data_IF_884994108151
#
_entry.id   IF_884994108151
#
_cell.length_a   1.000
_cell.length_b   1.000
_cell.length_c   1.000
_cell.angle_alpha   90.00
_cell.angle_beta   90.00
_cell.angle_gamma   90.00
#
_symmetry.space_group_name_H-M   'P 1'
#
loop_
_entity.id
_entity.type
_entity.pdbx_description
1 polymer ?
#
# COMPACT_ATOMS: atom_id res chain seq x y z
N UNK A 1 2.08 -12.78 11.69
CA UNK A 1 2.33 -13.45 9.90
C UNK A 1 3.28 -12.83 9.43
N UNK A 2 4.26 -13.41 8.64
CA UNK A 2 5.37 -12.55 7.29
C UNK A 2 5.67 -13.46 6.52
N UNK A 3 5.59 -13.05 5.37
CA UNK A 3 5.84 -14.21 4.26
C UNK A 3 6.86 -13.87 3.22
N UNK A 4 7.65 -14.19 3.18
CA UNK A 4 8.72 -13.60 1.91
C UNK A 4 8.83 -15.32 0.68
N UNK A 5 7.52 -14.86 0.00
CA UNK A 5 7.25 -15.57 -1.23
C UNK A 5 7.43 -14.91 -2.25
N UNK A 6 7.47 -13.69 -2.13
CA UNK A 6 7.20 -12.55 -3.50
C UNK A 6 6.26 -12.17 -3.51
N UNK A 7 5.99 -11.73 -4.95
CA UNK A 7 4.53 -11.34 -5.51
C UNK A 7 4.50 -11.68 -7.10
N UNK A 8 3.14 -11.49 -7.12
CA UNK A 8 3.01 -12.33 -8.68
C UNK A 8 2.45 -11.24 -9.58
N UNK A 9 2.79 -10.63 -10.87
CA UNK A 9 1.87 -9.88 -11.68
C UNK A 9 1.43 -10.00 -12.26
N UNK A 10 -0.23 -10.47 -12.85
CA UNK A 10 -0.60 -11.03 -13.85
C UNK A 10 -1.70 -10.48 -14.79
N UNK A 11 -1.18 -11.09 -15.76
CA UNK A 11 -1.53 -10.28 -17.55
C UNK A 11 -2.83 -10.96 -18.03
N UNK A 12 -3.80 -10.32 -18.06
CA UNK A 12 -5.01 -11.53 -18.75
C UNK A 12 -4.94 -10.92 -20.64
N UNK A 13 -4.57 -10.40 -21.02
CA UNK A 13 -4.77 -9.81 -22.37
C UNK A 13 -3.27 -9.25 -23.06
N UNK A 14 -3.28 -9.51 -24.38
CA UNK A 14 -2.29 -8.74 -24.63
C UNK A 14 -1.51 -7.40 -24.37
N UNK A 15 -2.81 -6.16 -24.15
CA UNK A 15 -2.26 -5.04 -23.94
C UNK A 15 -1.26 -5.25 -22.42
N UNK A 16 -1.78 -5.77 -21.92
CA UNK A 16 -0.90 -6.08 -20.20
C UNK A 16 0.27 -6.90 -20.50
N UNK A 17 0.07 -7.57 -21.15
CA UNK A 17 1.38 -8.71 -21.57
C UNK A 17 2.39 -8.22 -21.86
N UNK A 18 2.15 -7.38 -23.30
CA UNK A 18 2.91 -5.72 -23.44
C UNK A 18 4.12 -5.33 -22.51
N UNK A 19 2.92 -4.49 -21.75
CA UNK A 19 3.48 -3.90 -20.62
C UNK A 19 4.72 -4.92 -19.73
N UNK A 20 4.11 -6.27 -19.31
CA UNK A 20 5.30 -6.92 -18.57
C UNK A 20 6.20 -7.44 -19.54
N UNK A 21 6.29 -7.53 -20.67
CA UNK A 21 7.37 -8.00 -21.85
C UNK A 21 8.31 -6.89 -22.01
N UNK A 22 7.60 -5.47 -21.87
CA UNK A 22 8.26 -4.42 -21.83
C UNK A 22 9.35 -3.83 -20.91
N UNK A 23 8.74 -4.41 -19.38
CA UNK A 23 8.94 -4.02 -18.09
C UNK A 23 10.75 -5.09 -18.43
N UNK A 24 10.20 -6.06 -18.78
CA UNK A 24 11.17 -7.27 -18.86
C UNK A 24 12.48 -7.03 -19.99
N UNK A 25 12.61 -6.62 -20.64
CA UNK A 25 13.68 -6.31 -22.11
C UNK A 25 14.36 -4.56 -21.15
N UNK A 26 13.47 -4.16 -20.53
CA UNK A 26 14.23 -2.98 -20.58
C UNK A 26 15.13 -2.72 -19.44
N UNK A 27 13.77 -2.56 -18.31
CA UNK A 27 14.09 -2.79 -16.42
C UNK A 27 14.62 -3.76 -15.87
N UNK A 28 14.04 -4.95 -16.04
CA UNK A 28 14.65 -6.03 -15.40
C UNK A 28 15.68 -6.62 -15.07
N UNK A 29 16.42 -5.79 -16.19
CA UNK A 29 18.03 -6.23 -16.74
C UNK A 29 18.61 -5.18 -15.85
N UNK A 30 18.15 -3.92 -16.15
CA UNK A 30 19.21 -3.06 -16.07
C UNK A 30 18.87 -2.69 -14.41
N UNK A 31 17.73 -2.55 -13.72
CA UNK A 31 17.79 -1.98 -12.43
C UNK A 31 17.87 -3.03 -10.93
N UNK A 32 18.34 -4.29 -11.52
CA UNK A 32 18.87 -5.23 -10.84
C UNK A 32 17.57 -5.88 -10.25
N UNK A 33 16.59 -5.97 -10.79
CA UNK A 33 15.13 -6.05 -10.07
C UNK A 33 15.11 -7.71 -10.16
N UNK A 34 14.75 -8.79 -8.93
CA UNK A 34 14.70 -10.34 -9.21
C UNK A 34 13.46 -10.56 -9.21
N UNK A 35 12.89 -10.57 -10.38
CA UNK A 35 12.09 -11.35 -11.05
C UNK A 35 11.89 -12.26 -11.91
N UNK A 36 11.05 -13.36 -12.45
CA UNK A 36 11.04 -13.87 -13.60
C UNK A 36 10.08 -13.58 -14.74
N UNK A 37 10.17 -13.39 -16.20
CA UNK A 37 8.93 -13.08 -16.81
C UNK A 37 8.75 -15.02 -16.82
N UNK A 38 6.61 -14.60 -16.84
CA UNK A 38 6.85 -15.86 -16.58
C UNK A 38 6.09 -16.68 -17.99
N UNK A 39 5.71 -17.41 -18.87
CA UNK A 39 4.78 -17.43 -20.03
C UNK A 39 3.66 -18.25 -19.53
N UNK A 40 2.55 -17.85 -20.64
CA UNK A 40 0.74 -18.66 -19.91
C UNK A 40 1.18 -20.16 -19.96
N UNK A 41 2.33 -20.97 -20.49
CA UNK A 41 2.14 -21.79 -19.58
C UNK A 41 2.83 -22.48 -18.72
N UNK A 42 3.38 -21.40 -18.12
CA UNK A 42 4.12 -21.32 -16.57
C UNK A 42 3.32 -20.95 -15.47
N UNK A 43 2.28 -19.69 -16.18
CA UNK A 43 1.39 -19.10 -15.32
C UNK A 43 0.02 -20.44 -14.98
N UNK A 44 0.06 -21.42 -16.09
CA UNK A 44 -1.11 -22.49 -16.05
C UNK A 44 -0.89 -23.58 -15.12
N UNK A 45 0.69 -23.55 -15.14
CA UNK A 45 1.63 -24.53 -13.96
C UNK A 45 1.24 -23.87 -12.83
N UNK A 46 0.67 -22.65 -12.12
CA UNK A 46 0.75 -22.40 -11.21
C UNK A 46 -0.83 -22.94 -10.36
N UNK A 47 -1.07 -23.03 -9.18
CA UNK A 47 -2.52 -23.18 -8.32
C UNK A 47 -3.11 -24.33 -9.03
N UNK A 48 -2.51 -25.87 -9.22
CA UNK A 48 -3.11 -26.03 -10.19
C UNK A 48 -4.05 -26.40 -11.30
N UNK A 49 -3.50 -25.13 -12.16
CA UNK A 49 -4.42 -24.62 -13.42
C UNK A 49 -5.28 -23.32 -13.25
N UNK A 50 -5.48 -23.59 -11.73
CA UNK A 50 -6.82 -22.26 -11.58
C UNK A 50 -6.34 -21.29 -12.13
N UNK A 51 -4.84 -19.99 -12.58
CA UNK A 51 -4.97 -19.32 -13.27
C UNK A 51 -4.46 -19.26 -14.82
N UNK A 52 -4.84 -20.57 -15.30
CA UNK A 52 -4.56 -20.63 -16.86
C UNK A 52 -5.34 -19.56 -17.92
N UNK A 53 -6.00 -19.00 -17.64
CA UNK A 53 -6.92 -18.06 -18.32
C UNK A 53 -6.05 -16.26 -18.25
N UNK A 54 -4.93 -16.75 -17.47
CA UNK A 54 -3.40 -15.58 -17.77
C UNK A 54 -2.99 -15.83 -18.83
N UNK A 55 -2.39 -15.01 -19.86
CA UNK A 55 -1.56 -15.05 -20.62
C UNK A 55 -0.13 -14.56 -20.41
N UNK A 56 0.17 -14.05 -19.51
CA UNK A 56 1.73 -13.76 -19.21
C UNK A 56 1.86 -13.66 -17.37
N UNK A 57 2.39 -13.15 -16.94
CA UNK A 57 3.05 -13.40 -15.61
C UNK A 57 4.62 -12.82 -15.48
N UNK A 58 4.59 -12.01 -13.83
CA UNK A 58 6.21 -11.20 -13.59
C UNK A 58 5.89 -11.48 -12.07
N UNK A 59 6.99 -12.93 -11.80
CA UNK A 59 7.25 -13.10 -10.45
C UNK A 59 8.36 -12.22 -9.56
N UNK A 60 7.73 -11.64 -8.70
CA UNK A 60 8.84 -10.81 -7.97
C UNK A 60 9.12 -11.89 -7.18
N UNK A 61 10.67 -11.62 -6.42
CA UNK A 61 11.28 -12.59 -5.59
C UNK A 61 11.49 -11.74 -4.11
N UNK A 62 11.40 -10.57 -4.12
CA UNK A 62 11.76 -9.81 -2.85
C UNK A 62 10.87 -9.22 -2.09
N UNK A 63 10.11 -9.10 -2.30
CA UNK A 63 8.68 -8.95 -1.78
C UNK A 63 8.16 -9.72 -0.55
N UNK A 64 7.52 -8.90 0.68
CA UNK A 64 7.48 -9.42 1.77
C UNK A 64 5.76 -9.39 1.89
N UNK A 65 5.04 -10.16 2.03
CA UNK A 65 3.79 -9.80 2.44
C UNK A 65 3.89 -10.47 4.15
N UNK A 66 2.75 -9.12 4.88
CA UNK A 66 2.89 -8.83 6.28
C UNK A 66 1.17 -8.63 6.23
N UNK A 67 0.07 -9.81 7.13
CA UNK A 67 -1.10 -9.44 7.76
C UNK A 67 -1.19 -8.18 8.65
N UNK A 68 -1.12 -7.33 7.92
CA UNK A 68 -1.18 -5.43 9.11
C UNK A 68 -1.82 -5.45 10.11
N UNK A 69 -3.05 -6.26 10.15
CA UNK A 69 -3.69 -6.39 11.20
C UNK A 69 -3.54 -6.98 12.69
N UNK A 70 -2.67 -7.49 12.17
CA UNK A 70 -2.10 -8.84 13.43
C UNK A 70 -0.55 -8.00 13.69
N UNK A 71 -0.05 -7.39 12.38
CA UNK A 71 1.28 -7.06 12.77
C UNK A 71 1.79 -5.67 13.40
N UNK A 72 1.06 -4.84 13.52
CA UNK A 72 0.65 -3.22 14.09
C UNK A 72 0.65 -4.05 15.38
N UNK A 73 -0.19 -4.96 15.80
CA UNK A 73 -0.29 -4.95 17.05
C UNK A 73 0.64 -5.99 18.22
N UNK A 74 1.35 -6.92 16.98
CA UNK A 74 2.99 -7.81 17.54
C UNK A 74 3.57 -6.89 17.71
N UNK A 75 3.98 -6.01 16.79
CA UNK A 75 5.07 -4.80 16.75
C UNK A 75 5.29 -4.17 18.14
N UNK A 76 4.19 -3.82 18.49
CA UNK A 76 3.63 -2.83 19.85
C UNK A 76 3.73 -3.82 20.76
N UNK A 77 3.35 -5.21 21.00
CA UNK A 77 3.68 -5.77 22.32
C UNK A 77 5.22 -6.10 22.38
N UNK A 78 6.20 -6.83 21.23
CA UNK A 78 7.35 -6.61 21.29
C UNK A 78 7.96 -5.60 21.84
N UNK A 79 7.76 -4.38 21.25
CA UNK A 79 8.70 -3.36 21.62
C UNK A 79 8.05 -2.85 23.38
N UNK A 80 6.87 -3.22 23.80
CA UNK A 80 6.63 -3.18 25.26
C UNK A 80 7.33 -3.93 25.89
N UNK A 81 7.12 -5.24 25.63
CA UNK A 81 7.26 -6.12 26.37
C UNK A 81 9.20 -6.83 26.72
N UNK A 82 10.02 -6.59 25.06
CA UNK A 82 11.02 -6.78 24.94
C UNK A 82 12.18 -6.14 25.46
N UNK A 83 11.53 -4.39 24.84
CA UNK A 83 12.14 -3.54 24.91
C UNK A 83 12.06 -2.23 25.66
N UNK A 84 10.68 -2.49 26.16
CA UNK A 84 10.60 -1.60 27.66
C UNK A 84 9.97 -0.23 27.47
N UNK A 85 9.45 -0.41 25.87
CA UNK A 85 8.65 0.56 25.07
C UNK A 85 7.52 1.16 25.92
N UNK A 86 7.36 2.14 26.33
CA UNK A 86 6.25 2.67 26.94
C UNK A 86 4.76 3.21 26.01
N UNK A 87 3.79 3.15 25.72
CA UNK A 87 2.59 3.18 25.06
C UNK A 87 1.28 3.94 26.00
N UNK A 88 1.27 4.77 25.54
CA UNK A 88 0.13 5.90 26.83
C UNK A 88 -0.80 6.15 25.66
N UNK A 89 -1.79 5.31 25.51
CA UNK A 89 -2.92 5.39 24.25
C UNK A 89 -4.05 6.50 25.15
N UNK A 90 -5.00 6.63 24.11
CA UNK A 90 -6.23 7.31 24.30
C UNK A 90 -5.89 8.93 24.74
N UNK A 91 -4.72 9.34 24.15
CA UNK A 91 -3.87 10.36 25.09
C UNK A 91 -3.80 11.74 23.52
N UNK A 92 -4.15 12.60 23.54
CA UNK A 92 -3.91 13.24 22.46
C UNK A 92 -2.97 14.47 23.15
N UNK A 93 -1.84 14.56 22.02
CA UNK A 93 -0.90 15.81 21.85
C UNK A 93 -1.41 16.80 21.86
N UNK A 94 -1.48 18.05 22.53
CA UNK A 94 -2.08 19.34 22.08
C UNK A 94 -0.62 20.13 21.73
N UNK A 95 0.64 20.28 22.20
CA UNK A 95 1.56 20.96 21.62
C UNK A 95 2.69 20.47 21.45
N UNK A 96 3.75 20.48 21.22
CA UNK A 96 5.48 20.35 21.28
C UNK A 96 6.40 21.55 21.36
N UNK A 97 6.75 21.09 21.85
CA UNK A 97 8.06 22.50 21.90
C UNK A 97 9.53 22.09 22.83
N UNK A 98 10.70 21.76 22.25
CA UNK A 98 11.83 22.08 23.07
C UNK A 98 11.73 20.46 23.80
N UNK A 99 11.51 19.27 23.27
CA UNK A 99 11.45 18.25 24.31
C UNK A 99 10.33 18.18 24.88
N UNK A 100 9.50 18.92 25.34
CA UNK A 100 8.27 18.88 26.14
C UNK A 100 6.78 18.58 25.25
N UNK A 101 6.19 17.44 25.63
CA UNK A 101 4.98 17.12 24.96
C UNK A 101 3.73 17.54 25.91
N UNK A 102 2.78 18.60 25.44
CA UNK A 102 1.49 18.28 26.21
C UNK A 102 0.47 18.37 26.11
N UNK A 103 -0.55 16.96 26.49
CA UNK A 103 -1.48 15.92 26.33
C UNK A 103 -2.28 16.22 27.61
N UNK A 104 -3.66 15.54 26.65
CA UNK A 104 -4.53 15.23 27.75
C UNK A 104 -4.33 14.50 29.17
N UNK A 105 -2.98 13.53 29.22
CA UNK A 105 -3.05 13.11 30.33
C UNK A 105 -1.82 13.80 30.82
N UNK A 106 -1.55 14.77 31.02
CA UNK A 106 -0.11 15.64 31.80
C UNK A 106 0.99 15.57 30.57
N UNK A 107 1.94 16.69 30.84
CA UNK A 107 2.91 16.70 29.97
C UNK A 107 4.47 15.42 30.38
N UNK A 108 4.84 15.38 29.37
CA UNK A 108 5.65 14.75 29.07
C UNK A 108 6.60 15.37 28.71
N UNK A 109 8.39 14.75 29.10
CA UNK A 109 9.56 15.43 28.79
C UNK A 109 10.49 14.66 28.29
N UNK A 110 10.91 14.73 27.32
CA UNK A 110 12.26 13.85 26.55
C UNK A 110 13.16 14.30 26.21
N UNK A 111 14.26 13.83 25.34
CA UNK A 111 15.60 14.01 25.28
C UNK A 111 15.51 15.00 23.73
N UNK A 112 14.50 14.08 23.09
CA UNK A 112 14.29 14.02 21.98
C UNK A 112 12.49 13.89 21.63
N UNK A 113 11.92 14.86 20.43
CA UNK A 113 10.59 14.14 20.59
C UNK A 113 10.45 13.95 18.99
N UNK A 114 9.79 12.77 18.37
CA UNK A 114 9.39 12.56 17.05
C UNK A 114 8.07 12.69 16.98
N UNK A 115 7.45 13.40 15.75
CA UNK A 115 6.11 13.17 15.44
C UNK A 115 6.23 12.72 14.40
N UNK A 116 5.19 12.00 14.74
CA UNK A 116 4.88 11.22 13.86
C UNK A 116 3.49 11.31 13.38
N UNK A 117 2.82 11.75 12.85
CA UNK A 117 1.16 12.25 13.16
C UNK A 117 -0.01 11.59 11.97
N UNK A 118 0.92 10.54 10.88
CA UNK A 118 0.05 10.03 9.67
C UNK A 118 -0.46 11.09 8.60
N UNK A 119 -1.95 10.70 8.65
CA UNK A 119 -2.54 11.69 7.89
C UNK A 119 -2.89 13.16 8.38
N UNK A 120 -2.68 13.07 9.50
CA UNK A 120 -3.04 14.32 10.73
C UNK A 120 -2.26 15.51 10.71
N UNK A 121 -3.06 16.41 9.60
CA UNK A 121 -1.89 17.48 9.14
C UNK A 121 -2.70 19.03 9.62
N UNK A 122 -4.15 19.01 10.65
CA UNK A 122 -4.54 19.91 11.01
C UNK A 122 -4.40 20.14 12.41
N UNK A 123 -4.08 18.83 13.23
CA UNK A 123 -4.08 19.01 14.86
C UNK A 123 -2.55 19.58 15.74
N UNK A 124 -1.57 18.86 15.20
CA UNK A 124 -0.56 19.11 15.78
C UNK A 124 0.75 20.00 14.96
N UNK A 125 0.81 21.09 15.18
CA UNK A 125 2.07 21.84 14.48
C UNK A 125 1.64 22.03 12.75
N UNK A 126 0.20 22.85 12.74
CA UNK A 126 -0.38 22.95 11.45
C UNK A 126 0.47 23.36 10.39
N UNK A 127 1.40 24.65 10.78
CA UNK A 127 1.99 25.44 10.33
C UNK A 127 3.04 24.90 9.43
N UNK A 128 3.73 23.73 10.00
CA UNK A 128 4.74 23.02 9.42
C UNK A 128 4.44 22.17 8.10
N UNK A 129 3.22 21.84 8.12
CA UNK A 129 2.60 21.34 7.08
C UNK A 129 1.88 22.05 6.03
N UNK A 130 1.43 23.33 6.01
CA UNK A 130 0.52 24.02 4.72
C UNK A 130 1.26 23.94 4.05
N UNK A 131 2.84 24.44 4.02
CA UNK A 131 3.90 24.54 3.15
C UNK A 131 3.86 23.51 2.07
N UNK A 132 3.55 22.08 2.45
CA UNK A 132 4.08 21.12 1.85
C UNK A 132 2.65 20.68 1.02
N UNK A 133 1.57 21.49 1.07
CA UNK A 133 0.34 21.24 0.45
C UNK A 133 0.08 19.66 -0.02
N UNK A 134 -0.22 19.05 1.15
CA UNK A 134 -0.23 18.05 1.42
C UNK A 134 -2.12 17.66 0.95
N UNK A 135 -1.81 16.09 0.48
CA UNK A 135 -3.67 15.84 0.43
C UNK A 135 -3.89 14.60 1.47
N UNK A 136 -4.72 13.72 1.52
CA UNK A 136 -4.90 13.00 2.00
C UNK A 136 -5.61 12.09 0.65
N UNK A 137 -5.37 10.54 0.28
CA UNK A 137 -6.03 9.44 -0.17
C UNK A 137 -6.72 8.89 0.70
N UNK A 138 -8.38 8.59 0.02
CA UNK A 138 -8.80 7.80 0.91
C UNK A 138 -9.15 6.38 -0.11
N UNK A 139 -9.27 5.02 0.40
CA UNK A 139 -9.12 4.29 -0.13
C UNK A 139 -10.52 3.32 0.40
N UNK A 140 -10.88 2.55 -0.76
CA UNK A 140 -12.19 1.41 -0.53
C UNK A 140 -11.56 -0.33 -0.37
N UNK A 141 -11.67 -0.92 0.78
CA UNK A 141 -10.70 -1.86 0.71
C UNK A 141 -11.91 -3.07 1.47
N UNK A 142 -11.63 -4.09 0.53
CA UNK A 142 -12.51 -5.18 1.15
C UNK A 142 -11.81 -6.68 1.70
N UNK A 143 -12.47 -7.23 2.41
CA UNK A 143 -12.11 -8.78 2.81
C UNK A 143 -13.03 -9.55 2.34
N UNK A 144 -12.37 -10.23 1.17
CA UNK A 144 -13.38 -11.31 0.48
C UNK A 144 -13.24 -12.54 1.36
N UNK A 145 -14.21 -13.71 1.03
CA UNK A 145 -13.88 -15.51 1.19
C UNK A 145 -14.72 -15.66 -0.49
N UNK A 146 -13.81 -16.69 -0.75
CA UNK A 146 -14.70 -17.60 -2.03
C UNK A 146 -15.88 -17.94 -1.50
N UNK A 147 -16.44 -18.17 -2.64
CA UNK A 147 -17.97 -19.22 -2.64
C UNK A 147 -17.67 -20.12 -3.53
N UNK A 148 -16.85 -20.54 -4.64
CA UNK A 148 -16.34 -21.10 -5.58
C UNK A 148 -15.08 -21.37 -5.64
N UNK A 149 -14.61 -22.17 -6.09
CA UNK A 149 -13.34 -22.67 -6.80
C UNK A 149 -12.01 -22.06 -5.74
N UNK A 150 -12.13 -22.36 -4.43
CA UNK A 150 -10.71 -21.64 -3.46
C UNK A 150 -9.40 -21.67 -4.23
N UNK A 151 -8.69 -20.37 -4.43
CA UNK A 151 -7.51 -20.71 -5.06
C UNK A 151 -6.18 -20.73 -3.75
N UNK A 152 -5.48 -21.96 -3.89
CA UNK A 152 -4.51 -21.49 -2.50
C UNK A 152 -3.38 -20.56 -2.49
N UNK A 153 -3.74 -19.25 -2.75
CA UNK A 153 -2.39 -18.36 -2.90
C UNK A 153 -0.97 -18.37 -1.67
N UNK A 154 -0.45 -18.30 -2.11
CA UNK A 154 0.37 -18.57 -1.27
C UNK A 154 1.34 -16.76 -1.36
N UNK A 155 1.61 -16.27 -2.08
CA UNK A 155 1.41 -14.72 -2.17
C UNK A 155 0.29 -13.49 -2.74
N UNK A 156 0.64 -12.40 -2.71
CA UNK A 156 0.00 -11.51 -3.10
C UNK A 156 0.18 -11.42 -4.81
N UNK A 157 -1.10 -10.85 -5.33
CA UNK A 157 -1.22 -11.25 -6.72
C UNK A 157 -1.59 -9.64 -6.92
N UNK A 158 -1.03 -9.21 -8.20
CA UNK A 158 -1.36 -7.56 -9.13
C UNK A 158 -1.96 -8.14 -10.14
N UNK A 159 -2.83 -6.65 -10.45
CA UNK A 159 -3.34 -6.99 -12.24
C UNK A 159 -2.86 -6.59 -12.74
N UNK A 160 -2.86 -6.37 -14.17
CA UNK A 160 -2.68 -5.63 -15.44
C UNK A 160 -3.12 -4.31 -15.24
N UNK A 161 -4.19 -3.81 -14.01
CA UNK A 161 -4.51 -2.65 -14.08
C UNK A 161 -2.97 -1.90 -12.97
N UNK A 162 -2.35 -2.35 -12.26
CA UNK A 162 -1.13 -2.10 -11.60
C UNK A 162 -0.42 -1.25 -12.48
N UNK A 163 0.35 -1.80 -13.26
CA UNK A 163 0.82 -1.61 -14.66
C UNK A 163 0.52 -0.15 -14.83
N UNK A 164 -0.32 0.24 -14.71
CA UNK A 164 -0.73 1.86 -15.17
C UNK A 164 -0.53 2.59 -13.78
N UNK A 165 -0.66 2.04 -12.57
CA UNK A 165 -0.24 2.90 -11.30
C UNK A 165 1.34 2.99 -10.78
N UNK A 166 1.74 1.93 -10.91
CA UNK A 166 3.13 2.18 -10.07
C UNK A 166 4.10 1.83 -10.94
N UNK A 167 5.07 2.96 -10.37
CA UNK A 167 6.07 3.80 -10.98
C UNK A 167 7.38 2.76 -11.62
N UNK A 168 7.26 1.52 -11.08
CA UNK A 168 8.03 0.71 -12.18
C UNK A 168 7.77 0.53 -13.13
N UNK A 169 6.41 0.67 -13.86
CA UNK A 169 5.71 0.29 -15.11
C UNK A 169 5.12 1.49 -15.88
N UNK A 170 4.59 2.46 -14.95
CA UNK A 170 3.43 3.21 -15.38
C UNK A 170 4.22 4.64 -16.31
N UNK A 171 5.16 4.33 -16.61
CA UNK A 171 6.17 5.73 -17.21
C UNK A 171 6.57 4.77 -18.31
N UNK A 172 6.47 3.48 -18.79
CA UNK A 172 6.81 2.73 -20.03
C UNK A 172 5.73 2.85 -20.95
N UNK A 173 6.33 3.25 -22.36
CA UNK A 173 5.32 3.16 -23.59
C UNK A 173 3.91 2.44 -23.73
N UNK A 174 4.18 0.82 -23.28
CA UNK A 174 3.20 0.30 -23.17
C UNK A 174 2.23 0.38 -22.54
N UNK A 175 2.64 0.82 -20.97
CA UNK A 175 1.67 1.39 -19.80
C UNK A 175 1.08 2.66 -20.47
N UNK A 176 1.14 3.60 -20.92
CA UNK A 176 0.95 4.51 -21.28
C UNK A 176 -0.16 4.16 -22.71
N UNK A 177 -0.40 2.79 -23.50
CA UNK A 177 -1.11 2.78 -24.48
C UNK A 177 -2.15 1.68 -23.83
N UNK A 178 -2.31 1.12 -22.79
CA UNK A 178 -2.66 -0.13 -21.79
C UNK A 178 -3.66 1.55 -21.20
N UNK A 179 -3.43 2.48 -20.61
CA UNK A 179 -4.08 3.44 -19.89
C UNK A 179 -5.33 3.84 -20.82
N UNK A 180 -4.83 4.31 -22.02
CA UNK A 180 -5.96 4.90 -23.04
C UNK A 180 -6.64 3.76 -23.66
N UNK A 181 -6.54 2.35 -23.32
CA UNK A 181 -7.55 1.48 -23.56
C UNK A 181 -8.36 1.13 -22.37
N UNK A 182 -8.00 1.01 -21.34
CA UNK A 182 -8.59 1.46 -20.01
C UNK A 182 -9.40 2.60 -20.27
N UNK A 183 -9.27 3.92 -20.36
CA UNK A 183 -9.90 5.65 -20.43
C UNK A 183 -10.79 5.23 -21.40
N UNK A 184 -10.94 4.66 -22.68
CA UNK A 184 -11.82 3.97 -23.55
C UNK A 184 -12.75 3.32 -23.24
N UNK A 185 -12.31 1.94 -22.50
CA UNK A 185 -13.89 0.88 -22.45
C UNK A 185 -14.13 0.60 -20.58
N UNK A 186 -13.39 1.42 -20.10
CA UNK A 186 -13.93 1.24 -19.09
C UNK A 186 -13.34 2.49 -17.61
N UNK A 187 -13.80 4.08 -18.41
CA UNK A 187 -12.81 4.98 -17.32
C UNK A 187 -13.50 5.16 -16.32
N UNK A 188 -14.28 4.75 -15.77
CA UNK A 188 -14.31 4.44 -14.13
C UNK A 188 -13.35 3.78 -13.14
N UNK A 189 -12.58 3.06 -13.81
CA UNK A 189 -11.59 2.48 -13.05
C UNK A 189 -10.48 3.52 -12.23
N UNK A 190 -9.80 3.92 -13.76
CA UNK A 190 -8.72 4.89 -13.61
C UNK A 190 -9.32 6.46 -13.22
N UNK A 191 -10.92 6.75 -12.93
CA UNK A 191 -11.46 7.80 -12.31
C UNK A 191 -11.47 7.78 -10.61
N UNK A 192 -11.58 6.66 -10.28
CA UNK A 192 -11.63 5.92 -9.18
C UNK A 192 -10.18 5.65 -8.56
N UNK A 193 -9.19 5.52 -9.39
CA UNK A 193 -7.68 4.85 -9.19
C UNK A 193 -7.80 3.52 -8.68
N UNK A 194 -8.43 3.14 -9.62
CA UNK A 194 -8.87 1.23 -9.00
C UNK A 194 -7.75 0.81 -10.13
N UNK A 195 -6.42 0.01 -8.93
CA UNK A 195 -5.58 -0.95 -9.25
C UNK A 195 -5.94 -2.10 -8.40
N UNK A 196 -5.56 -3.32 -8.67
CA UNK A 196 -6.07 -4.54 -7.67
C UNK A 196 -4.66 -5.21 -7.49
N UNK A 197 -4.78 -5.44 -6.26
CA UNK A 197 -3.83 -6.18 -5.40
C UNK A 197 -4.58 -6.90 -4.51
N UNK A 198 -4.79 -8.76 -4.65
CA UNK A 198 -5.26 -9.66 -3.90
C UNK A 198 -4.00 -10.09 -2.83
N UNK A 199 -4.11 -9.98 -1.88
CA UNK A 199 -3.51 -10.48 -0.33
C UNK A 199 -4.39 -11.90 -0.05
N UNK A 200 -3.96 -12.70 0.00
CA UNK A 200 -3.78 -13.81 1.48
C UNK A 200 -4.47 -13.60 2.44
N UNK A 201 -4.92 -13.98 3.32
CA UNK A 201 -5.49 -13.93 4.48
C UNK A 201 -4.13 -15.18 5.00
N UNK A 202 -3.75 -15.22 6.22
CA UNK A 202 -3.69 -16.48 7.35
C UNK A 202 -5.05 -17.30 7.34
N UNK A 203 -5.87 -17.17 7.04
CA UNK A 203 -7.19 -17.45 7.16
C UNK A 203 -7.83 -17.89 6.14
N UNK A 204 -7.36 -17.91 5.10
CA UNK A 204 -8.29 -18.48 3.77
C UNK A 204 -9.11 -17.62 2.74
N UNK A 205 -9.10 -15.90 3.68
CA UNK A 205 -9.56 -14.78 3.02
C UNK A 205 -8.95 -13.83 2.18
N UNK A 206 -8.85 -13.40 1.97
CA UNK A 206 -8.62 -12.20 0.45
C UNK A 206 -8.38 -10.75 1.24
N UNK A 207 -7.33 -10.26 1.07
CA UNK A 207 -7.53 -8.81 1.12
C UNK A 207 -7.85 -8.02 -0.28
N UNK A 208 -8.75 -7.27 -0.52
CA UNK A 208 -9.23 -6.89 -2.31
C UNK A 208 -8.55 -5.47 -1.70
N UNK A 209 -7.89 -4.74 -2.47
CA UNK A 209 -7.90 -3.33 -2.76
C UNK A 209 -7.24 -2.67 -3.98
N UNK A 210 -6.76 -1.52 -4.49
CA UNK A 210 -8.08 -0.73 -4.03
C UNK A 210 -8.15 0.68 -4.45
N UNK A 211 -9.16 1.44 -4.38
CA UNK A 211 -9.69 2.35 -5.15
C UNK A 211 -8.89 3.71 -4.55
N UNK A 212 -8.54 4.70 -5.13
CA UNK A 212 -8.09 5.82 -4.69
C UNK A 212 -8.58 7.15 -4.91
N UNK A 213 -8.92 8.53 -3.80
CA UNK A 213 -9.68 9.35 -4.12
C UNK A 213 -9.05 10.37 -3.05
N UNK A 214 -8.53 11.08 -4.10
CA UNK A 214 -7.54 12.49 -3.13
C UNK A 214 -8.52 13.45 -3.11
N UNK A 215 -8.05 14.47 -1.88
CA UNK A 215 -8.47 15.93 -1.36
C UNK A 215 -8.17 15.94 -0.32
N UNK A 216 -8.58 17.40 0.28
CA UNK A 216 -8.00 17.73 2.08
C UNK A 216 -8.88 16.77 2.91
N UNK A 217 -10.09 16.25 2.45
CA UNK A 217 -11.11 15.51 3.88
C UNK A 217 -10.99 14.47 3.50
N UNK A 218 -11.12 13.16 4.65
CA UNK A 218 -11.52 11.97 4.27
C UNK A 218 -12.60 11.49 4.30
N UNK A 219 -13.47 11.82 2.97
CA UNK A 219 -14.85 11.67 2.46
C UNK A 219 -15.58 10.20 3.00
N UNK A 220 -16.29 10.05 4.28
CA UNK A 220 -16.75 8.84 4.71
C UNK A 220 -17.75 7.87 4.67
N UNK A 221 -17.98 7.89 2.88
CA UNK A 221 -19.16 7.57 2.08
C UNK A 221 -18.29 6.21 1.19
N UNK A 222 -18.38 5.06 1.29
CA UNK A 222 -17.97 4.46 0.22
C UNK A 222 -19.23 4.46 -0.73
N UNK A 223 -18.47 3.86 -2.37
CA UNK A 223 -19.65 4.08 -3.52
C UNK A 223 -19.56 2.20 -3.67
N UNK A 224 -20.61 2.34 -3.83
CA UNK A 224 -20.90 0.75 -4.16
C UNK A 224 -20.78 0.26 -5.87
N UNK A 225 -20.78 0.75 -6.48
CA UNK A 225 -19.88 0.93 -7.48
C UNK A 225 -18.64 0.28 -7.70
N UNK A 226 -17.92 1.21 -6.86
CA UNK A 226 -16.24 0.88 -6.49
C UNK A 226 -16.35 -0.33 -6.54
N UNK A 227 -16.76 -0.62 -5.38
CA UNK A 227 -16.88 -1.91 -4.45
C UNK A 227 -16.75 -3.32 -5.07
N UNK A 228 -18.54 -3.28 -6.21
CA UNK A 228 -18.59 -4.12 -7.20
C UNK A 228 -17.44 -3.89 -7.91
N UNK A 229 -17.34 -3.20 -8.98
CA UNK A 229 -15.78 -3.48 -9.42
C UNK A 229 -14.32 -4.12 -9.13
N UNK A 230 -14.11 -4.06 -7.88
CA UNK A 230 -12.96 -4.75 -7.41
C UNK A 230 -13.44 -5.59 -7.23
N UNK A 231 -14.76 -6.10 -6.38
CA UNK A 231 -14.86 -7.57 -6.29
C UNK A 231 -14.89 -8.20 -7.55
N UNK A 232 -15.56 -7.80 -8.98
CA UNK A 232 -15.74 -8.54 -10.19
C UNK A 232 -14.25 -8.88 -10.30
N UNK A 233 -13.52 -7.55 -10.88
CA UNK A 233 -12.65 -7.96 -11.52
C UNK A 233 -11.31 -8.43 -10.53
N UNK A 234 -11.59 -8.88 -9.04
CA UNK A 234 -10.89 -10.00 -8.19
C UNK A 234 -11.29 -11.34 -8.34
N UNK A 235 -12.87 -11.53 -8.80
CA UNK A 235 -13.32 -12.65 -9.14
C UNK A 235 -12.97 -13.12 -10.21
N UNK A 236 -12.69 -11.97 -11.73
CA UNK A 236 -12.13 -12.45 -13.13
C UNK A 236 -10.66 -12.68 -12.64
N UNK A 237 -10.05 -12.01 -12.16
CA UNK A 237 -8.72 -12.53 -12.02
C UNK A 237 -8.43 -13.96 -11.30
N UNK A 238 -9.12 -14.28 -10.56
CA UNK A 238 -9.22 -15.99 -9.74
C UNK A 238 -9.79 -16.53 -10.39
N UNK A 239 -10.61 -16.43 -11.32
CA UNK A 239 -11.65 -17.60 -11.83
C UNK A 239 -12.29 -17.85 -10.76
N UNK A 240 -12.95 -16.97 -9.97
CA UNK A 240 -13.35 -17.85 -8.77
C UNK A 240 -14.59 -16.83 -8.37
N UNK A 241 -16.19 -17.25 -7.54
CA UNK A 241 -17.15 -16.53 -7.37
C UNK A 241 -16.18 -16.01 -5.93
N UNK A 242 -16.35 -14.62 -5.28
CA UNK A 242 -15.67 -14.47 -4.83
C UNK A 242 -17.51 -13.56 -3.50
N UNK A 243 -17.13 -13.80 -2.31
CA UNK A 243 -18.19 -13.00 -1.03
C UNK A 243 -17.82 -11.99 -0.33
N UNK A 244 -18.14 -11.05 -0.50
CA UNK A 244 -17.63 -9.63 0.64
C UNK A 244 -18.12 -10.33 2.24
N UNK A 245 -17.07 -10.01 3.21
CA UNK A 245 -17.09 -10.61 4.32
C UNK A 245 -16.42 -8.72 5.17
N UNK A 246 -16.28 -8.54 4.69
CA UNK A 246 -16.22 -6.74 5.53
C UNK A 246 -15.44 -5.81 4.44
N UNK A 247 -16.16 -4.76 4.41
CA UNK A 247 -15.56 -3.45 3.64
C UNK A 247 -14.91 -2.54 5.05
N UNK A 248 -14.17 -1.65 4.75
CA UNK A 248 -13.22 -0.55 5.12
C UNK A 248 -12.79 0.66 4.46
N UNK A 249 -12.47 1.56 4.78
CA UNK A 249 -11.66 2.53 4.14
C UNK A 249 -9.98 2.65 5.01
N UNK A 250 -9.06 2.80 4.54
CA UNK A 250 -7.84 3.42 4.25
C UNK A 250 -7.44 4.65 4.09
N UNK A 251 -7.07 5.52 4.75
CA UNK A 251 -6.81 6.78 4.66
C UNK A 251 -5.11 6.85 5.13
N UNK A 252 -4.57 7.56 3.64
CA UNK A 252 -2.60 8.16 4.77
C UNK A 252 -2.61 9.31 3.42
N UNK A 253 -1.47 9.89 3.87
CA UNK A 253 -1.01 11.29 2.95
C UNK A 253 -0.71 10.99 1.81
N UNK A 254 -0.99 12.02 0.68
CA UNK A 254 -0.60 11.99 -0.42
C UNK A 254 -0.43 13.25 -1.07
N UNK A 255 0.44 13.11 -2.27
CA UNK A 255 0.81 14.26 -2.85
C UNK A 255 1.82 15.16 -2.54
N UNK A 256 2.73 14.97 -1.59
CA UNK A 256 3.79 15.70 -1.25
C UNK A 256 4.44 15.50 -1.94
N UNK A 257 5.50 16.97 -1.94
CA UNK A 257 6.75 17.56 -2.75
C UNK A 257 7.98 16.15 -2.89
N UNK A 258 7.83 14.82 -2.10
CA UNK A 258 8.57 13.64 -1.88
C UNK A 258 7.64 12.62 -1.29
N UNK A 259 7.88 11.56 -1.08
CA UNK A 259 7.12 10.06 -0.79
C UNK A 259 7.00 10.57 0.54
N UNK A 260 8.16 10.95 1.49
CA UNK A 260 8.06 11.14 2.95
C UNK A 260 8.68 12.72 3.25
N UNK A 261 8.71 13.41 4.50
CA UNK A 261 9.13 14.08 4.80
C UNK A 261 10.23 13.96 6.74
N UNK A 262 11.05 14.64 6.39
CA UNK A 262 11.66 14.47 7.86
C UNK A 262 12.19 16.22 7.87
N UNK A 263 11.63 16.66 8.80
CA UNK A 263 11.90 18.27 9.49
C UNK A 263 12.15 18.53 10.61
N UNK A 264 13.20 19.35 11.43
CA UNK A 264 13.63 19.89 12.52
C UNK A 264 12.26 20.76 12.53
N UNK A 265 11.46 20.53 13.84
CA UNK A 265 11.10 21.80 14.34
C UNK A 265 11.77 22.92 15.49
N UNK A 266 12.69 22.06 16.01
CA UNK A 266 13.23 22.66 17.21
C UNK A 266 14.60 22.05 17.49
N UNK A 267 15.55 22.16 18.19
CA UNK A 267 16.88 21.52 18.57
C UNK A 267 16.64 20.05 19.18
N UNK A 268 15.13 19.41 19.64
CA UNK A 268 14.74 18.50 20.37
C UNK A 268 13.43 17.78 19.76
N UNK A 269 13.03 18.55 18.67
CA UNK A 269 11.57 17.87 17.87
C UNK A 269 11.99 17.58 16.85
N UNK A 270 11.94 16.82 16.22
CA UNK A 270 11.06 16.35 14.52
C UNK A 270 10.11 15.89 14.22
N UNK A 271 9.86 16.27 13.14
CA UNK A 271 8.82 15.64 12.83
C UNK A 271 8.81 14.60 11.70
N UNK A 272 8.40 13.55 11.40
CA UNK A 272 8.50 12.45 10.43
C UNK A 272 7.44 12.05 9.62
N UNK A 273 7.17 12.13 8.67
CA UNK A 273 5.91 12.06 7.65
C UNK A 273 5.49 11.68 6.16
N UNK A 274 4.52 10.60 6.16
CA UNK A 274 4.67 10.29 5.07
C UNK A 274 3.25 11.04 4.04
N UNK A 275 3.68 10.88 3.01
CA UNK A 275 2.83 11.42 1.86
C UNK A 275 2.79 10.41 0.82
N UNK A 276 3.21 9.44 0.82
CA UNK A 276 2.22 8.59 -0.41
C UNK A 276 2.57 6.73 0.27
N UNK A 277 1.47 5.99 -0.45
CA UNK A 277 1.52 4.70 -0.04
C UNK A 277 2.42 3.80 -0.04
N UNK A 278 3.90 4.24 0.45
CA UNK A 278 5.19 3.33 0.57
C UNK A 278 5.67 2.96 2.29
N UNK A 279 5.04 3.39 2.60
CA UNK A 279 4.98 3.77 4.02
C UNK A 279 5.50 2.65 5.02
N UNK A 280 4.60 1.08 4.42
CA UNK A 280 5.26 -0.25 5.35
C UNK A 280 6.05 -0.12 4.72
N UNK A 281 6.39 -0.42 3.41
CA UNK A 281 7.67 -0.93 2.96
C UNK A 281 9.10 -0.09 3.31
N UNK A 282 8.93 1.31 3.29
CA UNK A 282 9.96 2.35 3.67
C UNK A 282 10.09 2.65 5.04
N UNK A 283 8.76 2.13 5.97
CA UNK A 283 8.58 3.14 7.44
C UNK A 283 10.05 2.95 8.39
N UNK A 284 10.47 1.32 8.93
CA UNK A 284 11.80 1.13 9.37
C UNK A 284 12.84 1.56 9.09
N UNK A 285 13.10 2.19 7.73
CA UNK A 285 14.49 2.56 7.60
C UNK A 285 14.58 4.14 7.74
N UNK A 286 13.21 4.54 7.56
CA UNK A 286 13.22 6.04 7.68
C UNK A 286 13.14 6.22 9.39
N UNK A 287 12.39 5.44 9.53
CA UNK A 287 12.63 5.90 11.61
C UNK A 287 14.19 5.51 11.91
N UNK A 288 14.74 4.12 11.47
CA UNK A 288 16.05 4.30 12.11
C UNK A 288 17.34 5.24 11.29
N UNK A 289 16.86 6.23 10.07
CA UNK A 289 17.89 6.96 9.72
C UNK A 289 17.33 8.43 10.19
N UNK A 290 15.93 8.78 10.91
CA UNK A 290 15.92 10.26 11.38
C UNK A 290 15.54 9.59 12.33
N UNK A 291 16.03 8.75 13.49
CA UNK A 291 16.38 8.67 15.32
C UNK A 291 18.06 8.64 14.91
N UNK A 292 18.95 8.20 13.76
CA UNK A 292 20.03 8.32 14.15
C UNK A 292 20.36 9.89 13.61
N UNK A 293 20.10 10.34 12.91
CA UNK A 293 19.95 11.79 11.90
C UNK A 293 20.01 12.99 13.61
N UNK A 294 18.94 13.00 14.13
CA UNK A 294 18.28 13.52 15.20
C UNK A 294 19.35 13.00 16.86
N UNK A 295 19.70 12.22 16.77
CA UNK A 295 20.48 12.40 17.95
C UNK A 295 22.10 11.26 17.89
N UNK A 296 22.70 11.35 16.85
CA UNK A 296 23.65 11.13 16.64
C UNK A 296 24.59 12.25 16.49
#
# INVERSE_FOLDING_TARGET
HVRANGALVLARNADEATVLQEFADTRLKQEGYRADLLSARDVAGLYDGQLAHHCMGLRGHDDLQIYSREALPAITRYLAEALGVTFITGTLARAVENGLVGTTAGDFQGKHVFVCPGHDYLTLLPERFAPLNLEITRLQMLRAAFETNPVALDRPLLTGLSCVHYGAFSDLPSAHALRDVIQARTPMLLENGIHLLISPTPYGELIIGDSHRYGQDAFPFNDEAVDNAMLDLASQALGARLRVVERWQGVYGAHGPAPFSVMPVDAATTVAVMHSGVGMTVGLAIGERTVAGAIG
#
